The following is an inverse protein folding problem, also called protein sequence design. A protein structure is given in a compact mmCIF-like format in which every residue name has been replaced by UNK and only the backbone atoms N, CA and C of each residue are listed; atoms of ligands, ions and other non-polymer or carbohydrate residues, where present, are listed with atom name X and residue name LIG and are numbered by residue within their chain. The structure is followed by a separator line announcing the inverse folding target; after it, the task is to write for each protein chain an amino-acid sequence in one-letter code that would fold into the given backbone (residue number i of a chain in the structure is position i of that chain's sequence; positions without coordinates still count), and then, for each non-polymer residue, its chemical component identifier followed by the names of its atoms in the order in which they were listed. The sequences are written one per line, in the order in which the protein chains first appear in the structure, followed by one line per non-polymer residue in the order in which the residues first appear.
data_IF_981053344369
#
_entry.id   IF_981053344369
#
_cell.length_a   1.000
_cell.length_b   1.000
_cell.length_c   1.000
_cell.angle_alpha   90.00
_cell.angle_beta   90.00
_cell.angle_gamma   90.00
#
_symmetry.space_group_name_H-M   'P 1'
#
loop_
_entity.id
_entity.type
_entity.pdbx_description
1 polymer ?
#
# COMPACT_ATOMS: atom_id res chain seq x y z
N UNK A 1 -39.66 0.83 -49.22
CA UNK A 1 -39.45 1.07 -48.18
C UNK A 1 -38.55 0.10 -47.43
N UNK A 2 -37.83 0.43 -47.32
CA UNK A 2 -36.51 -1.16 -46.85
C UNK A 2 -35.91 -0.50 -45.11
N UNK A 3 -36.47 -1.13 -44.39
CA UNK A 3 -36.52 -1.08 -42.77
C UNK A 3 -34.95 -2.28 -42.78
N UNK A 4 -33.93 -1.22 -42.65
CA UNK A 4 -32.72 -1.72 -42.10
C UNK A 4 -33.17 -1.81 -40.32
N UNK A 5 -32.95 -2.98 -39.62
CA UNK A 5 -33.54 -3.36 -38.51
C UNK A 5 -31.75 -3.88 -38.06
N UNK A 6 -31.07 -2.99 -37.57
CA UNK A 6 -29.70 -3.13 -36.72
C UNK A 6 -30.01 -3.70 -35.30
N UNK A 7 -30.18 -5.36 -35.64
CA UNK A 7 -30.15 -6.33 -34.33
C UNK A 7 -28.81 -6.18 -33.97
N UNK A 8 -27.99 -5.44 -33.22
CA UNK A 8 -27.42 -5.26 -32.58
C UNK A 8 -27.49 -7.14 -31.35
N UNK A 9 -26.30 -7.95 -32.08
CA UNK A 9 -26.51 -9.15 -30.83
C UNK A 9 -26.58 -9.24 -29.70
N UNK A 10 -27.07 -9.67 -28.74
CA UNK A 10 -27.58 -9.66 -27.33
C UNK A 10 -26.03 -9.60 -26.38
N UNK A 11 -25.34 -10.09 -27.38
CA UNK A 11 -24.01 -11.18 -26.59
C UNK A 11 -22.93 -9.42 -26.64
N UNK A 12 -23.62 -8.40 -27.82
CA UNK A 12 -22.67 -7.13 -27.84
C UNK A 12 -22.98 -6.55 -26.79
N UNK A 13 -24.02 -6.35 -26.36
CA UNK A 13 -24.90 -5.23 -25.63
C UNK A 13 -24.27 -6.00 -24.07
N UNK A 14 -24.62 -7.31 -23.86
CA UNK A 14 -24.18 -7.40 -22.69
C UNK A 14 -21.95 -7.82 -22.32
N UNK A 15 -21.71 -7.58 -23.22
CA UNK A 15 -20.05 -7.81 -23.90
C UNK A 15 -19.78 -6.43 -23.12
N UNK A 16 -20.36 -5.31 -23.69
CA UNK A 16 -20.05 -3.58 -23.89
C UNK A 16 -20.68 -3.56 -21.90
N UNK A 17 -21.52 -4.31 -21.83
CA UNK A 17 -22.09 -3.62 -20.58
C UNK A 17 -21.19 -4.29 -19.54
N UNK A 18 -20.82 -5.10 -19.39
CA UNK A 18 -19.93 -6.32 -18.60
C UNK A 18 -18.69 -5.42 -18.74
N UNK A 19 -18.09 -4.89 -19.80
CA UNK A 19 -16.66 -4.03 -19.57
C UNK A 19 -16.86 -2.71 -18.98
N UNK A 20 -18.35 -2.09 -19.08
CA UNK A 20 -18.53 -0.98 -18.04
C UNK A 20 -18.92 -1.00 -17.29
N UNK A 21 -18.90 -1.67 -16.42
CA UNK A 21 -19.16 -2.76 -15.45
C UNK A 21 -17.92 -3.22 -14.68
N UNK A 22 -16.80 -3.74 -15.50
CA UNK A 22 -15.70 -4.14 -14.94
C UNK A 22 -14.72 -2.89 -14.50
N UNK A 23 -15.11 -2.15 -16.03
CA UNK A 23 -14.50 -0.78 -15.75
C UNK A 23 -14.71 0.29 -14.53
N UNK A 24 -16.19 0.43 -13.88
CA UNK A 24 -16.87 1.37 -13.23
C UNK A 24 -16.28 0.50 -11.65
N UNK A 25 -16.28 -1.03 -11.34
CA UNK A 25 -15.95 -1.38 -10.47
C UNK A 25 -14.38 -1.76 -9.93
N UNK A 26 -13.28 -0.16 -10.89
CA UNK A 26 -12.08 -0.39 -10.76
C UNK A 26 -11.40 0.29 -9.59
N UNK A 27 -12.55 1.03 -8.57
CA UNK A 27 -11.90 2.20 -7.49
C UNK A 27 -12.33 1.02 -6.39
N UNK A 28 -11.14 0.95 -5.41
CA UNK A 28 -11.45 -0.24 -4.29
C UNK A 28 -11.99 1.02 -3.56
N UNK A 29 -12.71 0.10 -2.84
CA UNK A 29 -13.78 0.95 -1.57
C UNK A 29 -12.18 1.37 -0.64
N UNK A 30 -12.24 2.71 -0.19
CA UNK A 30 -11.75 3.15 1.11
C UNK A 30 -12.51 3.85 2.53
N UNK A 31 -12.08 2.87 3.33
CA UNK A 31 -13.30 3.79 4.37
C UNK A 31 -12.59 5.07 4.53
N UNK A 32 -13.44 5.85 4.94
CA UNK A 32 -12.77 7.52 5.32
C UNK A 32 -12.84 7.08 6.99
N UNK A 33 -12.03 7.45 7.52
CA UNK A 33 -11.44 7.68 8.92
C UNK A 33 -11.07 9.32 9.33
N UNK A 34 -10.83 9.52 8.33
CA UNK A 34 -10.13 11.32 8.68
C UNK A 34 -10.60 12.15 9.52
N UNK A 35 -11.84 11.81 9.78
CA UNK A 35 -12.16 12.59 10.75
C UNK A 35 -12.09 12.30 12.30
N UNK A 36 -11.53 10.96 12.47
CA UNK A 36 -11.74 10.28 13.74
C UNK A 36 -10.36 10.02 14.18
N UNK A 37 -9.55 9.79 13.19
CA UNK A 37 -7.75 9.53 13.33
C UNK A 37 -7.42 11.18 14.36
N UNK A 38 -6.32 11.11 15.13
CA UNK A 38 -5.99 12.53 16.08
C UNK A 38 -5.55 13.46 14.86
N UNK A 39 -6.06 14.72 14.96
CA UNK A 39 -5.56 15.97 13.83
C UNK A 39 -3.65 15.98 14.69
N UNK A 40 -3.54 15.74 15.92
CA UNK A 40 -2.25 16.71 15.90
C UNK A 40 -1.09 15.76 15.39
N UNK A 41 -1.06 14.59 14.90
CA UNK A 41 -0.43 14.15 13.85
C UNK A 41 0.06 15.00 12.36
N UNK A 42 -0.71 15.60 12.08
CA UNK A 42 -0.63 16.11 10.48
C UNK A 42 0.22 17.51 10.73
N UNK A 43 0.79 17.77 10.08
CA UNK A 43 1.68 18.99 9.90
C UNK A 43 1.55 19.47 8.27
N UNK A 44 1.51 20.79 8.32
CA UNK A 44 1.46 21.03 6.40
C UNK A 44 2.42 20.60 5.94
N UNK A 45 2.20 20.68 4.68
CA UNK A 45 2.69 19.58 3.21
C UNK A 45 2.91 20.79 2.48
N UNK A 46 4.37 20.88 1.80
CA UNK A 46 5.31 22.11 1.41
C UNK A 46 5.09 21.49 0.13
N UNK A 47 5.45 20.02 -0.15
CA UNK A 47 5.91 19.53 -1.48
C UNK A 47 4.87 18.84 -2.11
N UNK A 48 4.49 18.39 -3.34
CA UNK A 48 3.80 17.61 -4.25
C UNK A 48 4.25 16.27 -3.66
N UNK A 49 2.89 15.39 -3.91
CA UNK A 49 2.89 13.74 -3.16
C UNK A 49 3.52 13.39 -4.58
N UNK A 50 4.19 12.38 -4.68
CA UNK A 50 4.86 11.54 -5.68
C UNK A 50 5.46 10.45 -5.41
N UNK A 51 5.29 10.24 -4.60
CA UNK A 51 5.58 8.86 -3.56
C UNK A 51 4.71 8.48 -2.71
N UNK A 52 4.44 6.49 -2.92
CA UNK A 52 4.28 6.16 -2.04
C UNK A 52 5.20 5.12 -0.85
N UNK A 53 5.01 5.31 0.28
CA UNK A 53 6.11 4.35 1.30
C UNK A 53 5.31 3.81 1.64
N UNK A 54 5.82 2.01 1.59
CA UNK A 54 5.30 0.75 2.21
C UNK A 54 6.00 0.69 3.35
N UNK A 55 4.79 0.47 5.05
CA UNK A 55 5.16 -0.15 6.04
C UNK A 55 4.38 -1.22 6.16
N UNK A 56 5.26 -1.66 7.24
CA UNK A 56 4.36 -2.90 8.71
C UNK A 56 4.13 -2.50 9.50
N UNK A 57 3.23 -2.37 10.65
CA UNK A 57 2.68 -2.13 12.12
C UNK A 57 3.83 -2.73 12.93
N UNK A 58 4.11 -4.07 12.45
CA UNK A 58 5.05 -4.86 13.38
C UNK A 58 4.48 -5.36 14.80
N UNK A 59 2.81 -5.19 14.50
CA UNK A 59 1.52 -5.92 15.33
C UNK A 59 -0.02 -5.49 14.33
N UNK A 60 -0.78 -6.92 15.73
CA UNK A 60 -2.30 -6.69 14.77
C UNK A 60 -3.15 -6.28 16.02
N UNK A 61 -4.45 -5.68 15.83
CA UNK A 61 -5.37 -5.31 16.26
C UNK A 61 -6.46 -6.28 15.87
N UNK A 62 -6.29 -6.95 14.88
CA UNK A 62 -7.88 -7.66 14.00
C UNK A 62 -7.75 -6.41 13.09
N UNK A 63 -9.44 -6.89 12.61
CA UNK A 63 -10.23 -6.66 10.97
C UNK A 63 -10.73 -5.50 11.40
N UNK A 64 -11.23 -4.53 12.54
CA UNK A 64 -11.81 -3.00 13.01
C UNK A 64 -10.53 -2.44 12.68
N UNK A 65 -10.91 -1.63 11.56
CA UNK A 65 -9.70 -0.50 11.20
C UNK A 65 -10.14 0.32 12.21
N UNK A 66 -10.97 0.90 13.06
CA UNK A 66 -11.09 2.08 14.41
C UNK A 66 -10.12 1.78 15.31
N UNK A 67 -9.76 0.43 15.68
CA UNK A 67 -8.57 0.11 16.92
C UNK A 67 -6.87 0.81 15.75
N UNK A 68 -6.79 1.21 14.97
CA UNK A 68 -5.90 1.72 14.53
C UNK A 68 -5.65 3.15 14.09
N UNK A 69 -6.90 4.01 14.57
CA UNK A 69 -6.95 5.13 14.38
C UNK A 69 -5.62 6.01 15.12
N UNK A 70 -4.90 5.09 15.70
CA UNK A 70 -2.93 5.64 16.69
C UNK A 70 -2.23 5.30 15.94
N UNK A 71 -1.98 5.00 14.48
CA UNK A 71 -1.17 4.40 13.66
C UNK A 71 -1.07 5.60 13.07
N UNK A 72 0.57 6.34 12.20
CA UNK A 72 0.70 7.36 11.91
C UNK A 72 1.02 7.16 10.57
N UNK A 73 0.01 6.99 9.76
CA UNK A 73 -0.41 6.77 8.01
C UNK A 73 -1.20 7.76 7.60
N UNK A 74 -0.96 7.68 6.30
CA UNK A 74 -2.27 7.73 5.38
C UNK A 74 -3.66 6.84 5.04
N UNK A 75 -3.15 5.64 5.03
CA UNK A 75 -3.47 4.48 4.79
C UNK A 75 -2.93 3.02 5.59
N UNK A 76 -4.30 2.41 6.31
CA UNK A 76 -4.04 1.43 6.65
C UNK A 76 -4.67 0.09 6.16
N UNK A 77 -4.28 -1.06 6.14
CA UNK A 77 -4.45 -2.61 5.13
C UNK A 77 -4.91 -3.72 6.73
N UNK A 78 -5.81 -3.94 7.04
CA UNK A 78 -6.09 -4.58 8.24
C UNK A 78 -6.36 -6.36 7.19
N UNK A 79 -6.19 -6.86 8.50
CA UNK A 79 -5.87 -8.66 8.06
C UNK A 79 -7.20 -9.07 6.72
N UNK A 80 -8.27 -8.61 6.87
CA UNK A 80 -9.34 -9.07 5.75
C UNK A 80 -9.08 -8.05 4.25
N UNK A 81 -8.19 -7.23 4.29
CA UNK A 81 -8.20 -6.40 3.08
C UNK A 81 -9.01 -4.96 3.62
N UNK A 82 -9.73 -4.35 4.23
CA UNK A 82 -9.96 -3.47 4.48
C UNK A 82 -9.11 -2.37 4.45
N UNK A 83 -9.06 -1.66 3.67
CA UNK A 83 -8.31 -0.39 3.47
C UNK A 83 -8.99 0.71 4.04
N UNK A 84 -8.30 1.62 5.12
CA UNK A 84 -9.01 2.77 5.74
C UNK A 84 -8.02 4.28 5.71
N UNK A 85 -8.89 5.13 5.40
CA UNK A 85 -8.00 6.67 4.99
C UNK A 85 -7.67 7.03 6.47
N UNK A 86 -6.38 6.95 7.28
CA UNK A 86 -6.74 7.57 8.56
C UNK A 86 -5.95 8.88 8.30
N UNK A 87 -5.56 9.60 7.29
CA UNK A 87 -5.10 10.73 7.48
C UNK A 87 -5.18 11.79 5.71
N UNK A 88 -5.35 13.20 5.72
CA UNK A 88 -5.78 13.40 4.35
C UNK A 88 -4.21 13.57 3.12
N UNK A 89 -3.92 12.83 2.44
CA UNK A 89 -3.01 12.63 1.44
C UNK A 89 -2.58 14.97 1.63
N UNK A 90 -2.85 16.08 1.74
CA UNK A 90 -2.51 17.10 2.02
C UNK A 90 -1.39 16.74 2.90
N UNK A 91 -1.75 16.18 4.05
CA UNK A 91 -1.33 16.29 5.46
C UNK A 91 0.44 15.57 5.14
N UNK A 92 0.93 16.49 5.09
CA UNK A 92 2.58 15.58 6.24
C UNK A 92 2.59 14.94 7.09
N UNK A 93 2.88 13.71 7.26
CA UNK A 93 2.86 13.08 8.34
C UNK A 93 4.74 12.86 8.81
N UNK A 94 4.93 12.44 9.96
CA UNK A 94 6.19 11.59 10.44
C UNK A 94 6.03 10.28 10.47
N UNK A 95 5.92 9.71 9.53
CA UNK A 95 5.76 8.28 9.01
C UNK A 95 7.00 7.45 8.47
N UNK A 96 7.98 8.30 7.61
CA UNK A 96 8.91 7.83 6.25
C UNK A 96 9.96 8.90 6.36
N UNK A 97 10.44 9.19 7.88
CA UNK A 97 11.55 10.00 7.95
C UNK A 97 12.31 10.97 6.68
N UNK A 98 13.47 10.41 6.12
CA UNK A 98 13.43 11.64 4.76
C UNK A 98 12.59 12.06 3.46
N UNK A 99 11.02 10.50 3.31
CA UNK A 99 10.60 10.72 2.21
C UNK A 99 9.41 11.28 2.94
N UNK A 100 8.91 11.80 4.42
CA UNK A 100 7.67 12.53 4.89
C UNK A 100 7.21 13.67 3.85
N UNK A 101 8.25 14.33 3.11
CA UNK A 101 7.65 15.75 2.34
C UNK A 101 7.01 15.14 1.39
N UNK A 102 7.73 14.10 0.75
CA UNK A 102 6.91 13.69 -1.13
C UNK A 102 6.06 12.41 -0.46
N UNK A 103 5.57 11.86 0.21
CA UNK A 103 5.34 10.13 0.42
C UNK A 103 3.47 10.36 1.08
N UNK A 104 3.06 9.51 0.80
CA UNK A 104 2.07 9.21 1.89
C UNK A 104 2.27 7.67 2.33
N UNK A 105 2.10 7.23 3.75
CA UNK A 105 2.65 6.19 4.05
C UNK A 105 1.35 5.12 4.19
N UNK A 106 1.41 3.96 3.58
CA UNK A 106 0.53 2.54 4.09
C UNK A 106 0.89 1.95 4.62
N UNK A 107 0.26 1.43 5.69
CA UNK A 107 0.73 0.58 7.15
C UNK A 107 -0.26 -0.58 6.88
N UNK A 108 0.55 -1.93 6.42
CA UNK A 108 -0.10 -2.90 6.90
C UNK A 108 -0.26 -3.60 8.09
N UNK A 109 -1.38 -4.10 8.84
CA UNK A 109 -1.29 -4.97 10.11
C UNK A 109 -0.50 -6.15 10.00
N UNK A 110 0.09 -6.17 11.13
CA UNK A 110 0.59 -8.04 11.14
C UNK A 110 2.31 -6.91 11.73
N UNK A 111 2.49 -8.17 12.79
CA UNK A 111 4.16 -8.62 13.14
C UNK A 111 4.79 -9.68 11.89
N UNK A 112 4.79 -9.15 10.67
CA UNK A 112 5.78 -9.85 9.96
C UNK A 112 7.00 -10.12 9.84
N UNK A 113 7.25 -11.49 9.17
CA UNK A 113 8.69 -12.47 9.28
C UNK A 113 9.73 -11.50 8.76
N UNK A 114 11.23 -11.70 9.04
CA UNK A 114 11.88 -11.27 8.44
C UNK A 114 12.92 -12.08 7.51
N UNK A 115 13.71 -12.03 6.31
CA UNK A 115 14.06 -12.68 5.75
C UNK A 115 15.38 -13.35 6.75
N UNK A 116 15.93 -13.20 8.13
CA UNK A 116 16.42 -14.08 9.13
C UNK A 116 15.70 -14.89 9.72
N UNK A 117 14.43 -14.84 9.58
CA UNK A 117 13.25 -15.64 10.47
C UNK A 117 12.75 -15.34 11.84
N UNK A 118 12.97 -13.89 11.77
CA UNK A 118 12.17 -13.23 13.03
C UNK A 118 11.64 -12.44 13.22
N UNK A 119 10.36 -12.40 14.20
CA UNK A 119 9.85 -11.23 14.24
C UNK A 119 10.10 -10.72 15.42
N UNK A 120 9.32 -8.94 15.32
CA UNK A 120 9.53 -8.15 16.01
C UNK A 120 9.05 -8.18 17.83
N UNK A 121 9.44 -8.75 19.04
CA UNK A 121 8.65 -9.34 20.17
C UNK A 121 7.23 -9.77 19.63
N UNK A 122 7.73 -11.30 19.48
CA UNK A 122 6.55 -11.92 18.89
C UNK A 122 5.69 -12.58 20.55
N UNK A 123 6.37 -12.81 21.35
CA UNK A 123 5.46 -12.87 22.46
C UNK A 123 4.03 -11.90 23.18
N UNK A 124 4.42 -10.54 22.95
CA UNK A 124 4.00 -9.44 22.70
C UNK A 124 2.96 -8.91 21.80
N UNK A 125 3.33 -9.42 20.19
CA UNK A 125 2.80 -8.78 18.91
C UNK A 125 1.93 -9.91 18.23
N UNK A 126 2.86 -11.16 18.30
CA UNK A 126 1.99 -12.41 17.87
C UNK A 126 3.08 -12.60 16.93
N UNK A 127 2.84 -13.64 15.68
CA UNK A 127 3.89 -14.13 14.75
C UNK A 127 3.26 -14.64 13.29
N UNK A 128 2.68 -13.01 12.99
CA UNK A 128 1.68 -12.62 11.83
C UNK A 128 2.19 -12.96 10.52
N UNK A 129 1.48 -13.54 9.50
CA UNK A 129 2.01 -13.80 7.88
C UNK A 129 0.76 -12.48 6.99
N UNK A 130 1.29 -12.36 5.98
CA UNK A 130 0.45 -10.61 5.24
C UNK A 130 -0.51 -11.85 4.12
N UNK A 131 -1.37 -11.29 4.52
CA UNK A 131 -2.97 -11.93 4.22
C UNK A 131 -2.90 -12.07 2.83
N UNK A 132 -3.80 -12.78 1.83
CA UNK A 132 -3.99 -12.52 0.58
C UNK A 132 -4.55 -11.58 0.14
N UNK A 133 -5.59 -10.99 1.26
CA UNK A 133 -6.93 -10.04 1.13
C UNK A 133 -5.90 -8.73 1.22
N UNK A 134 -4.74 -8.98 2.21
CA UNK A 134 -3.99 -7.43 2.45
C UNK A 134 -2.87 -7.24 1.04
N UNK A 135 -2.74 -8.19 0.18
CA UNK A 135 -1.75 -8.15 -0.84
C UNK A 135 -2.80 -7.49 -1.95
N UNK A 136 -3.94 -8.49 -2.52
CA UNK A 136 -4.71 -7.59 -3.32
C UNK A 136 -5.56 -6.27 -3.15
N UNK A 137 -5.80 -5.79 -1.84
CA UNK A 137 -6.14 -4.52 -1.27
C UNK A 137 -4.72 -3.37 -1.19
N UNK A 138 -3.42 -3.87 -1.38
CA UNK A 138 -2.56 -2.98 -1.49
C UNK A 138 -1.75 -2.93 -2.62
N UNK A 139 -2.52 -4.06 -3.70
CA UNK A 139 -2.12 -3.76 -5.19
C UNK A 139 -2.97 -2.97 -6.05
N UNK A 140 -4.31 -2.88 -5.32
CA UNK A 140 -5.23 -2.22 -5.80
C UNK A 140 -5.34 -0.61 -5.20
N UNK A 141 -4.88 -0.62 -3.98
CA UNK A 141 -4.51 0.99 -3.38
C UNK A 141 -3.44 1.64 -3.97
N UNK A 142 -2.11 0.93 -4.07
CA UNK A 142 -1.07 1.62 -4.94
C UNK A 142 -1.48 1.98 -6.58
N UNK A 143 -2.31 0.80 -7.71
CA UNK A 143 -3.18 1.35 -8.56
C UNK A 143 -4.08 2.37 -8.43
N UNK A 144 -4.54 2.72 -7.84
CA UNK A 144 -5.83 3.73 -7.58
C UNK A 144 -4.30 5.24 -7.23
N UNK A 145 -3.53 4.96 -6.36
CA UNK A 145 -2.44 6.02 -6.30
C UNK A 145 -1.83 6.37 -7.67
N UNK A 146 -1.62 5.51 -8.22
CA UNK A 146 -1.00 5.74 -9.56
C UNK A 146 -1.02 7.04 -10.29
N UNK A 147 -2.96 6.16 -10.62
CA UNK A 147 -3.64 6.92 -11.34
C UNK A 147 -4.11 8.31 -10.57
N UNK A 148 -3.77 8.78 -9.71
CA UNK A 148 -3.80 9.92 -8.89
C UNK A 148 -2.41 10.90 -8.61
N UNK A 149 -1.37 10.59 -9.86
CA UNK A 149 -0.01 11.05 -10.33
C UNK A 149 1.20 9.94 -9.42
N UNK A 150 0.74 9.23 -8.13
CA UNK A 150 2.43 8.59 -7.66
C UNK A 150 2.89 8.11 -8.59
N UNK A 151 4.33 8.10 -8.46
CA UNK A 151 5.15 7.77 -9.59
C UNK A 151 6.21 6.66 -9.24
N UNK A 152 6.69 6.84 -7.75
CA UNK A 152 7.29 5.98 -6.56
C UNK A 152 6.86 5.34 -5.83
N UNK A 153 7.45 4.30 -5.18
CA UNK A 153 6.81 3.14 -4.57
C UNK A 153 8.26 2.70 -3.39
N UNK A 154 8.68 3.16 -2.43
CA UNK A 154 10.07 2.99 -1.61
C UNK A 154 9.19 2.05 -0.22
N UNK A 155 10.21 1.38 0.22
CA UNK A 155 10.16 0.42 1.74
C UNK A 155 10.96 2.01 2.60
N UNK A 156 10.11 1.77 3.72
CA UNK A 156 10.72 2.97 4.78
C UNK A 156 12.24 2.81 4.78
N UNK A 157 13.08 0.96 5.16
CA UNK A 157 14.25 1.17 5.50
C UNK A 157 14.88 2.16 4.42
N UNK A 158 14.47 2.47 3.24
CA UNK A 158 15.04 2.90 2.68
C UNK A 158 15.68 4.47 2.91
N UNK A 159 15.02 4.89 4.34
CA UNK A 159 15.46 6.66 4.16
C UNK A 159 15.13 6.17 5.89
N UNK A 160 15.93 4.93 6.38
CA UNK A 160 15.72 4.61 7.78
C UNK A 160 16.52 3.64 8.30
N UNK A 161 17.91 3.63 9.38
CA UNK A 161 18.94 3.03 9.49
C UNK A 161 18.37 2.19 10.84
N UNK A 162 17.01 2.69 11.06
CA UNK A 162 16.32 1.88 12.04
C UNK A 162 15.06 0.71 12.37
N UNK A 163 14.90 1.26 10.32
CA UNK A 163 13.63 0.11 9.98
C UNK A 163 14.24 -0.77 9.35
N UNK A 164 14.89 -1.17 9.32
CA UNK A 164 15.52 -2.89 8.22
C UNK A 164 14.35 -4.08 8.23
N UNK A 165 13.52 -4.56 8.62
CA UNK A 165 12.41 -5.00 8.39
C UNK A 165 11.36 -4.31 7.60
N UNK A 166 11.18 -3.03 7.50
CA UNK A 166 10.24 -1.93 7.01
C UNK A 166 10.25 -1.65 5.62
N UNK A 167 8.97 -2.01 4.98
CA UNK A 167 7.87 -3.03 5.45
C UNK A 167 8.07 -4.64 5.46
N UNK A 168 9.48 -5.33 5.23
CA UNK A 168 9.65 -6.60 4.84
C UNK A 168 9.74 -7.34 3.92
N UNK A 169 10.08 -8.35 3.60
CA UNK A 169 10.18 -9.09 2.53
C UNK A 169 8.43 -9.26 2.14
N UNK A 170 7.56 -9.91 2.91
CA UNK A 170 6.36 -10.39 2.70
C UNK A 170 5.68 -9.27 1.40
N UNK A 171 5.53 -7.72 2.15
CA UNK A 171 4.69 -6.82 1.74
C UNK A 171 5.74 -6.28 0.62
N UNK A 172 7.08 -6.52 0.16
CA UNK A 172 7.76 -5.95 -0.89
C UNK A 172 8.10 -6.53 -2.35
N UNK A 173 7.84 -8.29 -1.73
CA UNK A 173 7.49 -8.93 -3.12
C UNK A 173 6.61 -8.88 -3.30
N UNK A 174 5.12 -8.93 -2.65
CA UNK A 174 4.23 -9.06 -3.44
C UNK A 174 3.35 -7.98 -3.38
N UNK A 175 3.93 -6.42 -3.17
CA UNK A 175 3.16 -5.57 -3.03
C UNK A 175 4.09 -4.49 -3.37
N UNK A 176 5.44 -4.21 -3.02
CA UNK A 176 6.28 -3.25 -3.89
C UNK A 176 6.52 -3.49 -5.24
N UNK A 177 7.41 -4.89 -5.21
CA UNK A 177 8.03 -5.30 -6.17
C UNK A 177 6.65 -5.69 -7.25
N UNK A 178 5.78 -5.92 -7.16
CA UNK A 178 4.09 -5.85 -8.12
C UNK A 178 4.32 -4.93 -8.55
N UNK A 179 4.29 -3.67 -8.06
CA UNK A 179 4.10 -2.32 -8.60
C UNK A 179 4.83 -1.98 -9.19
N UNK A 180 6.19 -1.88 -9.18
CA UNK A 180 7.43 -1.90 -9.95
C UNK A 180 6.97 -2.54 -11.75
N UNK A 181 7.01 -3.92 -11.21
CA UNK A 181 7.42 -4.76 -12.44
C UNK A 181 5.58 -4.56 -13.48
N UNK A 182 4.70 -4.48 -12.32
CA UNK A 182 3.28 -4.41 -13.02
C UNK A 182 2.82 -2.07 -13.40
N UNK A 183 2.95 -1.80 -12.52
CA UNK A 183 2.87 -0.85 -12.71
C UNK A 183 3.69 0.58 -13.52
N UNK A 184 5.17 0.44 -13.07
CA UNK A 184 5.70 0.56 -13.75
C UNK A 184 6.33 1.71 -12.91
N UNK A 185 6.03 1.93 -11.14
CA UNK A 185 6.82 2.43 -10.37
C UNK A 185 8.29 2.61 -10.14
N UNK A 186 8.75 3.70 -9.74
CA UNK A 186 10.06 3.61 -9.47
C UNK A 186 10.78 3.77 -8.46
N UNK A 187 11.07 2.56 -7.78
CA UNK A 187 11.51 2.50 -6.36
C UNK A 187 13.17 2.83 -6.11
N UNK A 188 13.58 4.02 -7.08
CA UNK A 188 15.34 4.53 -6.98
C UNK A 188 16.46 3.44 -7.68
N UNK A 189 16.01 1.96 -7.98
CA UNK A 189 16.50 1.08 -8.69
C UNK A 189 17.86 0.69 -7.55
N UNK A 190 18.67 -0.27 -8.13
CA UNK A 190 19.52 -0.91 -7.11
C UNK A 190 20.80 -0.11 -6.54
N UNK A 191 20.80 -0.52 -5.17
CA UNK A 191 21.57 0.55 -4.14
C UNK A 191 20.77 1.94 -3.62
N UNK A 192 19.81 1.94 -4.57
CA UNK A 192 19.24 3.61 -3.64
C UNK A 192 18.50 3.05 -2.24
N UNK A 193 18.99 4.11 -1.59
CA UNK A 193 18.24 4.47 -0.21
C UNK A 193 19.08 6.30 0.11
N UNK A 194 18.41 6.44 0.94
CA UNK A 194 18.54 7.99 1.57
C UNK A 194 19.07 8.69 2.93
N UNK A 195 19.60 8.99 3.10
CA UNK A 195 19.70 9.58 4.60
C UNK A 195 21.02 8.66 4.84
N UNK A 196 20.50 8.14 6.00
CA UNK A 196 21.00 6.67 6.73
C UNK A 196 20.09 5.56 6.92
N UNK A 197 19.52 5.55 5.11
CA UNK A 197 19.11 4.01 5.19
C UNK A 197 19.27 3.22 4.57
N UNK A 198 18.78 2.11 4.37
CA UNK A 198 19.67 0.97 3.81
C UNK A 198 18.97 0.46 2.22
N UNK A 199 19.89 0.31 1.14
CA UNK A 199 18.65 -0.31 -0.06
C UNK A 199 17.44 -1.42 0.07
N UNK A 200 16.68 -1.82 -0.31
CA UNK A 200 16.40 -3.29 -0.50
C UNK A 200 16.79 -4.31 -1.10
N UNK A 201 17.36 -4.95 -0.38
CA UNK A 201 17.81 -6.40 -0.53
C UNK A 201 17.09 -7.29 -1.80
N UNK A 202 17.85 -7.81 -2.73
CA UNK A 202 17.56 -8.91 -3.75
C UNK A 202 16.84 -9.76 -2.64
N UNK A 203 16.94 -10.10 -1.87
CA UNK A 203 16.16 -11.76 -1.33
C UNK A 203 14.81 -10.70 -1.07
N UNK A 204 14.66 -9.44 -1.00
CA UNK A 204 13.18 -9.40 -0.68
C UNK A 204 12.13 -9.07 -2.19
N UNK A 205 12.83 -8.81 -3.33
CA UNK A 205 12.74 -8.15 -4.34
C UNK A 205 12.01 -10.27 -4.84
N UNK A 206 12.18 -11.46 -4.33
CA UNK A 206 11.86 -12.57 -5.10
C UNK A 206 11.55 -13.42 -3.95
N UNK A 207 11.09 -12.87 -2.96
CA UNK A 207 11.30 -13.46 -1.51
C UNK A 207 9.73 -14.63 -1.94
N UNK A 208 9.59 -15.77 -1.85
CA UNK A 208 8.42 -16.57 -1.85
C UNK A 208 7.77 -16.26 -0.54
N UNK A 209 6.68 -16.74 -0.42
CA UNK A 209 5.55 -16.69 0.96
C UNK A 209 5.83 -18.73 1.31
N UNK A 210 6.50 -18.52 2.28
CA UNK A 210 6.81 -20.10 2.74
C UNK A 210 5.10 -20.15 3.32
N UNK A 211 4.21 -21.26 2.91
CA UNK A 211 3.29 -21.71 3.75
C UNK A 211 3.34 -22.51 4.89
#
# INVERSE_FOLDING_TARGET
MLAIVIGLAPVAVFGVAALWARARSSRIAVLDLTALAPGGKRSKRTRAIDAVVLHQMSFSRGNDPRRYLKVTAHFIIVPDGTIAQLHPMSARLSASDGFNGRSVAIEFAGNLRSVKGGWYRPEDYGRDVLTAAQVLAGRGLLRQLRSAGIRHVYAHRQSSPKRGNDPGPEIWSTVGQWGVDVLGLDDGGEGYAIEAGTPIPDTWRSFTLTT
#
